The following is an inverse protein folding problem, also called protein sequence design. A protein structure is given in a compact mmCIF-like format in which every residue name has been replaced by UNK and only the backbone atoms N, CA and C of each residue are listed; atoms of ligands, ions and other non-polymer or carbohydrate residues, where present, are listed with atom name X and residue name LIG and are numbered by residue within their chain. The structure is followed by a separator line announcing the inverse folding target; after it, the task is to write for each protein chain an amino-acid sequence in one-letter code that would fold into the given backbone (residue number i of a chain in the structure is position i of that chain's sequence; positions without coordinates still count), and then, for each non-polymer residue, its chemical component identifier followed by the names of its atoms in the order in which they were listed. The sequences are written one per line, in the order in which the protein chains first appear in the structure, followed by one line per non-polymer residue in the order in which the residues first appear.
data_IF_471190524980
#
_entry.id   IF_471190524980
#
_cell.length_a   1.000
_cell.length_b   1.000
_cell.length_c   1.000
_cell.angle_alpha   90.00
_cell.angle_beta   90.00
_cell.angle_gamma   90.00
#
_symmetry.space_group_name_H-M   'P 1'
#
loop_
_entity.id
_entity.type
_entity.pdbx_description
1 polymer ?
#
# COMPACT_ATOMS: atom_id res chain seq x y z
N UNK A 1 -19.79 11.79 26.63
CA UNK A 1 -18.03 12.09 27.53
C UNK A 1 -17.41 11.25 28.10
N UNK A 2 -18.42 10.97 29.59
CA UNK A 2 -17.53 10.19 30.20
C UNK A 2 -17.54 8.33 29.56
N UNK A 3 -18.25 7.82 29.11
CA UNK A 3 -18.31 6.79 27.75
C UNK A 3 -16.76 6.75 27.37
N UNK A 4 -16.56 7.81 26.49
CA UNK A 4 -15.52 7.96 25.55
C UNK A 4 -14.05 7.99 26.23
N UNK A 5 -14.27 8.32 27.33
CA UNK A 5 -12.92 8.72 28.40
C UNK A 5 -12.27 6.81 29.11
N UNK A 6 -13.90 7.12 29.64
CA UNK A 6 -13.36 4.97 29.86
C UNK A 6 -12.88 3.91 29.19
N UNK A 7 -13.13 4.61 27.86
CA UNK A 7 -12.67 3.27 26.66
C UNK A 7 -11.32 3.79 25.56
N UNK A 8 -11.48 4.99 25.39
CA UNK A 8 -9.98 5.77 24.69
C UNK A 8 -9.11 6.11 25.53
N UNK A 9 -9.11 6.28 27.01
CA UNK A 9 -8.93 7.58 27.69
C UNK A 9 -9.12 8.58 27.51
N UNK A 10 -8.51 9.40 26.35
CA UNK A 10 -9.27 10.75 25.58
C UNK A 10 -9.41 10.51 24.27
N UNK A 11 -9.70 11.56 23.23
CA UNK A 11 -9.76 12.39 22.15
C UNK A 11 -8.89 11.59 21.16
N UNK A 12 -7.43 11.50 21.73
CA UNK A 12 -6.62 11.13 20.86
C UNK A 12 -6.25 9.69 20.72
N UNK A 13 -6.78 9.30 21.84
CA UNK A 13 -6.86 7.22 22.21
C UNK A 13 -7.98 6.94 21.19
N UNK A 14 -9.15 7.71 21.17
CA UNK A 14 -9.96 7.56 20.08
C UNK A 14 -9.76 7.65 18.65
N UNK A 15 -9.36 8.63 18.10
CA UNK A 15 -8.63 8.62 16.92
C UNK A 15 -7.69 7.75 16.57
N UNK A 16 -6.78 7.34 17.57
CA UNK A 16 -5.98 5.73 16.92
C UNK A 16 -6.83 5.17 16.79
N UNK A 17 -7.56 4.49 17.67
CA UNK A 17 -7.86 3.23 17.34
C UNK A 17 -9.24 3.49 15.97
N UNK A 18 -9.94 4.54 15.88
CA UNK A 18 -10.56 4.05 14.53
C UNK A 18 -9.42 4.51 12.92
N UNK A 19 -8.41 5.21 13.26
CA UNK A 19 -7.52 4.93 12.56
C UNK A 19 -6.95 3.26 11.95
N UNK A 20 -6.28 2.49 13.03
CA UNK A 20 -5.78 1.52 13.35
C UNK A 20 -7.18 0.06 12.51
N UNK A 21 -8.23 0.39 13.17
CA UNK A 21 -9.71 -0.11 13.01
C UNK A 21 -9.89 -0.24 11.63
N UNK A 22 -10.16 1.63 10.58
CA UNK A 22 -10.10 1.46 9.60
C UNK A 22 -9.27 0.58 8.89
N UNK A 23 -8.17 0.55 9.02
CA UNK A 23 -7.21 0.19 8.31
C UNK A 23 -7.16 -1.88 8.53
N UNK A 24 -7.14 -2.10 9.67
CA UNK A 24 -7.31 -3.77 10.03
C UNK A 24 -9.22 -3.91 8.65
N UNK A 25 -10.22 -2.92 8.49
CA UNK A 25 -11.29 -3.38 7.85
C UNK A 25 -10.59 -3.66 6.52
N UNK A 26 -9.77 -3.06 5.62
CA UNK A 26 -9.61 -2.80 4.38
C UNK A 26 -8.21 -4.14 4.13
N UNK A 27 -7.50 -4.18 5.38
CA UNK A 27 -6.77 -5.42 5.67
C UNK A 27 -7.40 -7.21 5.35
N UNK A 28 -8.76 -7.04 5.69
CA UNK A 28 -9.76 -7.90 5.68
C UNK A 28 -10.45 -8.20 4.58
N UNK A 29 -10.59 -6.90 3.93
CA UNK A 29 -11.67 -7.09 2.66
C UNK A 29 -10.63 -7.69 1.33
N UNK A 30 -9.90 -6.82 1.66
CA UNK A 30 -8.20 -7.53 0.59
C UNK A 30 -6.91 -8.09 0.92
N UNK A 31 -7.09 -9.17 1.49
CA UNK A 31 -5.59 -10.05 2.05
C UNK A 31 -5.00 -10.03 1.16
N UNK A 32 -3.66 -10.46 1.39
CA UNK A 32 -2.18 -10.58 0.50
C UNK A 32 -2.61 -12.08 1.00
N UNK A 33 -3.03 -12.68 -0.34
CA UNK A 33 -2.92 -14.20 -0.49
C UNK A 33 -1.69 -14.36 -0.97
N UNK A 34 -0.71 -14.83 -0.89
CA UNK A 34 0.54 -15.21 -1.36
C UNK A 34 0.67 -16.66 -1.90
N UNK A 35 1.36 -17.31 -2.72
CA UNK A 35 1.25 -18.69 -2.93
C UNK A 35 2.65 -18.87 -2.30
N UNK A 36 3.60 -17.91 -2.35
CA UNK A 36 5.09 -18.52 -1.80
C UNK A 36 6.19 -19.55 -2.35
N UNK A 37 5.20 -19.87 -3.86
CA UNK A 37 5.48 -20.60 -5.60
C UNK A 37 6.60 -19.98 -6.13
N UNK A 38 6.15 -18.74 -6.40
CA UNK A 38 6.34 -17.94 -7.48
C UNK A 38 6.99 -16.37 -7.69
N UNK A 39 7.85 -15.71 -6.90
CA UNK A 39 7.61 -14.53 -6.35
C UNK A 39 7.21 -13.34 -7.44
N UNK A 40 7.60 -13.74 -8.48
CA UNK A 40 6.76 -12.62 -10.02
C UNK A 40 5.03 -12.95 -9.25
N UNK A 41 5.03 -13.98 -9.25
CA UNK A 41 3.40 -13.74 -8.99
C UNK A 41 2.83 -13.17 -7.72
N UNK A 42 3.59 -13.72 -6.85
CA UNK A 42 3.73 -12.83 -5.41
C UNK A 42 3.62 -11.11 -5.42
N UNK A 43 4.18 -10.84 -6.35
CA UNK A 43 4.18 -9.59 -6.64
C UNK A 43 3.10 -9.24 -7.10
N UNK A 44 2.33 -9.73 -8.61
CA UNK A 44 0.85 -9.00 -8.70
C UNK A 44 0.29 -9.61 -7.73
N UNK A 45 0.01 -10.04 -7.80
CA UNK A 45 -0.98 -10.43 -6.16
C UNK A 45 -0.85 -9.47 -4.71
N UNK A 46 0.31 -9.03 -4.71
CA UNK A 46 0.77 -7.76 -3.63
C UNK A 46 -0.02 -6.25 -4.41
N UNK A 47 0.80 -6.06 -5.65
CA UNK A 47 0.15 -4.98 -6.11
C UNK A 47 -1.04 -5.20 -6.51
N UNK A 48 -2.13 -6.30 -6.90
CA UNK A 48 -3.62 -6.23 -7.43
C UNK A 48 -4.00 -5.52 -5.59
N UNK A 49 -3.72 -6.42 -5.39
CA UNK A 49 -4.85 -6.03 -3.61
C UNK A 49 -4.47 -4.99 -2.86
N UNK A 50 -3.13 -4.46 -3.42
CA UNK A 50 -2.93 -3.02 -2.96
C UNK A 50 -3.96 -2.00 -3.45
N UNK A 51 -3.72 -2.09 -4.64
CA UNK A 51 -4.48 -1.34 -5.70
C UNK A 51 -6.05 -1.56 -5.52
N UNK A 52 -6.37 -2.68 -4.64
CA UNK A 52 -7.86 -2.75 -4.30
C UNK A 52 -7.97 -1.72 -3.24
N UNK A 53 -7.04 -2.24 -2.15
CA UNK A 53 -7.10 -1.49 -0.46
C UNK A 53 -7.13 0.11 -1.30
N UNK A 54 -6.29 0.74 -2.39
CA UNK A 54 -5.96 2.42 -2.32
C UNK A 54 -7.44 2.95 -2.87
N UNK A 55 -8.35 1.72 -4.17
CA UNK A 55 -8.95 2.34 -4.88
C UNK A 55 -10.52 1.63 -5.50
N UNK A 56 -10.77 0.38 -4.46
CA UNK A 56 -11.66 -0.33 -4.39
C UNK A 56 -12.89 0.46 -3.65
N UNK A 57 -14.17 -0.33 -4.60
CA UNK A 57 -15.37 0.36 -3.72
C UNK A 57 -15.75 0.04 -2.43
N UNK A 58 -14.96 -1.58 -1.65
CA UNK A 58 -15.13 -2.15 -0.45
C UNK A 58 -14.77 -0.94 0.48
N UNK A 59 -14.29 -0.13 0.05
CA UNK A 59 -12.87 0.64 1.25
C UNK A 59 -14.25 1.63 2.22
N UNK A 60 -14.01 1.57 3.41
CA UNK A 60 -14.56 2.20 4.25
C UNK A 60 -14.18 4.10 4.24
N UNK A 61 -15.19 4.74 3.97
CA UNK A 61 -15.04 6.12 3.36
C UNK A 61 -14.10 7.10 4.30
N UNK A 62 -14.47 6.88 5.42
CA UNK A 62 -13.27 7.60 6.82
C UNK A 62 -12.09 7.08 6.63
N UNK A 63 -11.44 5.80 6.03
CA UNK A 63 -9.95 5.75 5.95
C UNK A 63 -9.61 6.44 5.52
N UNK A 64 -9.89 6.67 4.51
CA UNK A 64 -8.98 7.65 3.24
C UNK A 64 -9.30 9.47 3.48
N UNK A 65 -10.31 9.62 3.96
CA UNK A 65 -10.21 11.33 5.26
C UNK A 65 -9.05 11.04 6.09
N UNK A 66 -9.06 10.13 6.61
CA UNK A 66 -7.77 9.68 8.20
C UNK A 66 -6.85 9.52 7.66
N UNK A 67 -6.24 8.67 6.57
CA UNK A 67 -4.64 8.93 6.12
C UNK A 67 -4.49 10.06 5.08
N UNK A 68 -4.95 11.16 4.68
CA UNK A 68 -4.81 11.80 4.22
C UNK A 68 -4.83 13.13 4.92
N UNK A 69 -5.59 12.89 6.50
CA UNK A 69 -5.37 13.76 7.39
C UNK A 69 -3.64 13.70 8.04
N UNK A 70 -3.69 12.40 7.99
CA UNK A 70 -2.28 12.17 8.93
C UNK A 70 -1.36 12.24 8.21
N UNK A 71 -1.30 12.53 6.59
CA UNK A 71 -0.09 12.68 5.68
C UNK A 71 0.24 14.29 5.50
N UNK A 72 -1.19 14.97 6.11
CA UNK A 72 -1.08 16.48 5.79
C UNK A 72 -0.35 16.94 7.50
N UNK A 73 -0.75 15.97 8.37
CA UNK A 73 -0.22 16.78 9.67
C UNK A 73 -0.19 15.27 10.75
N UNK A 74 0.78 14.71 10.50
CA UNK A 74 1.19 13.75 11.35
C UNK A 74 0.52 14.09 12.87
N UNK A 75 0.29 12.86 13.32
CA UNK A 75 -0.03 12.53 15.15
C UNK A 75 0.99 11.33 15.35
N UNK A 76 0.79 11.03 16.39
CA UNK A 76 1.59 9.71 17.24
C UNK A 76 0.56 8.98 16.78
N UNK A 77 -0.59 8.84 16.17
CA UNK A 77 -1.20 8.00 15.83
C UNK A 77 -0.60 7.08 14.60
N UNK A 78 0.05 7.83 13.87
CA UNK A 78 0.41 7.63 12.22
C UNK A 78 2.18 6.73 13.17
N UNK A 79 2.64 7.21 13.40
CA UNK A 79 3.65 6.00 14.67
C UNK A 79 3.07 4.29 15.15
N UNK A 80 2.00 4.45 14.98
CA UNK A 80 1.54 3.40 15.86
C UNK A 80 1.18 2.49 14.44
N UNK A 81 0.33 3.57 13.22
CA UNK A 81 -0.16 3.21 12.67
C UNK A 81 0.99 2.76 11.66
N UNK A 82 2.05 2.97 11.99
CA UNK A 82 3.46 2.71 11.19
C UNK A 82 4.01 1.03 11.46
N UNK A 83 3.94 1.03 12.85
CA UNK A 83 4.35 0.04 13.33
C UNK A 83 3.73 -1.08 13.29
N UNK A 84 2.09 -0.90 13.62
CA UNK A 84 0.73 -2.05 13.37
C UNK A 84 0.96 -2.37 12.01
N UNK A 85 1.09 -1.89 10.93
CA UNK A 85 -0.43 -1.99 9.51
C UNK A 85 0.93 -1.89 8.57
N UNK A 86 1.57 -0.27 8.54
CA UNK A 86 2.26 -0.20 7.00
C UNK A 86 3.79 -0.92 7.60
N UNK A 87 4.47 -1.03 8.37
CA UNK A 87 5.81 -2.05 7.88
C UNK A 87 5.65 -3.23 7.89
N UNK A 88 4.58 -4.11 8.32
CA UNK A 88 4.39 -5.59 7.97
C UNK A 88 4.00 -5.32 6.45
N UNK A 89 3.47 -4.51 5.61
CA UNK A 89 3.12 -4.70 4.34
C UNK A 89 4.28 -3.77 3.74
N UNK A 90 5.40 -2.88 4.21
CA UNK A 90 6.79 -2.78 3.41
C UNK A 90 7.60 -4.43 3.56
N UNK A 91 7.64 -4.86 4.40
CA UNK A 91 8.82 -5.68 4.85
C UNK A 91 8.24 -7.00 3.97
N UNK A 92 6.88 -6.76 3.69
CA UNK A 92 6.01 -7.99 2.82
C UNK A 92 6.49 -8.09 1.10
N UNK A 93 6.85 -6.91 1.24
CA UNK A 93 7.00 -6.42 -0.62
C UNK A 93 8.33 -6.58 -0.39
N UNK A 94 9.53 -6.51 0.45
CA UNK A 94 10.77 -6.38 0.44
C UNK A 94 11.16 -7.69 0.72
N UNK A 95 10.46 -8.79 1.36
CA UNK A 95 11.30 -10.12 1.12
C UNK A 95 10.20 -10.51 -0.33
N UNK A 96 9.39 -10.38 -0.98
CA UNK A 96 9.31 -10.69 -2.44
C UNK A 96 10.28 -10.22 -3.29
N UNK A 97 10.16 -8.93 -3.32
CA UNK A 97 11.39 -8.47 -4.13
C UNK A 97 12.93 -9.27 -3.95
N UNK A 98 13.09 -9.60 -2.75
CA UNK A 98 14.33 -10.47 -2.03
C UNK A 98 14.69 -11.68 -2.84
N UNK A 99 13.05 -12.33 -3.31
CA UNK A 99 12.99 -13.57 -3.31
C UNK A 99 13.25 -13.38 -5.36
N UNK A 100 13.33 -12.35 -5.61
CA UNK A 100 13.02 -12.22 -7.42
C UNK A 100 14.37 -11.55 -7.64
N UNK A 101 15.16 -11.10 -6.55
CA UNK A 101 16.84 -10.39 -6.73
C UNK A 101 17.69 -11.30 -6.39
N UNK A 102 17.64 -11.62 -5.70
CA UNK A 102 18.39 -12.41 -4.84
C UNK A 102 19.01 -12.00 -3.87
N UNK A 103 20.39 -11.99 -3.17
CA UNK A 103 21.29 -11.07 -2.00
C UNK A 103 21.60 -9.38 -2.95
N UNK A 104 20.68 -8.95 -2.62
CA UNK A 104 20.91 -7.44 -2.54
C UNK A 104 20.97 -6.44 -1.12
N UNK A 105 21.98 -5.23 -1.51
CA UNK A 105 21.64 -4.06 -0.10
C UNK A 105 20.58 -3.72 0.32
N UNK A 106 20.49 -3.83 1.63
CA UNK A 106 19.00 -3.33 1.91
C UNK A 106 18.24 -2.06 2.10
N UNK A 107 18.64 -0.77 1.35
CA UNK A 107 19.10 0.25 0.71
C UNK A 107 18.56 -0.20 -0.70
N UNK A 108 18.92 -1.01 -1.46
CA UNK A 108 18.83 -1.01 -3.05
C UNK A 108 17.01 -1.92 -2.79
N UNK A 109 16.52 -2.58 -2.19
CA UNK A 109 15.60 -3.51 -2.09
C UNK A 109 14.52 -2.18 -1.44
N UNK A 110 14.53 -1.47 -0.68
CA UNK A 110 13.59 -0.59 -0.08
C UNK A 110 13.18 0.67 -1.01
N UNK A 111 14.47 0.72 -2.10
CA UNK A 111 14.87 1.31 -3.02
C UNK A 111 13.47 0.80 -3.98
N UNK A 112 13.54 -0.15 -4.44
CA UNK A 112 12.53 -0.92 -5.53
C UNK A 112 11.23 -0.80 -4.90
N UNK A 113 11.22 -1.36 -3.45
CA UNK A 113 9.96 -1.08 -2.61
C UNK A 113 8.91 0.22 -2.98
N UNK A 114 9.98 1.28 -2.22
CA UNK A 114 9.63 2.32 -2.72
C UNK A 114 8.75 2.79 -4.21
N UNK A 115 9.78 2.91 -5.21
CA UNK A 115 9.39 2.77 -6.48
C UNK A 115 7.86 2.23 -7.00
N UNK A 116 8.19 0.23 -6.21
CA UNK A 116 6.25 0.02 -6.69
C UNK A 116 5.76 0.40 -5.84
N UNK A 117 5.42 1.13 -4.69
CA UNK A 117 4.60 1.69 -3.97
C UNK A 117 4.67 3.11 -4.82
N UNK A 118 5.03 4.01 -4.93
CA UNK A 118 5.44 5.07 -5.38
C UNK A 118 4.36 5.42 -6.34
N UNK A 119 4.39 4.18 -7.64
CA UNK A 119 3.57 3.96 -8.63
C UNK A 119 1.90 3.95 -8.08
N UNK A 120 1.99 2.84 -7.12
CA UNK A 120 0.51 2.83 -6.55
C UNK A 120 -0.41 3.78 -6.05
N UNK A 121 0.60 4.08 -5.08
CA UNK A 121 -0.24 5.64 -3.97
C UNK A 121 0.10 6.74 -5.07
N UNK A 122 0.40 7.23 -6.45
CA UNK A 122 -0.03 8.17 -7.16
C UNK A 122 -1.33 8.26 -7.79
N UNK A 123 -2.05 6.66 -7.89
CA UNK A 123 -3.06 6.57 -7.90
C UNK A 123 -4.13 7.41 -7.09
N UNK A 124 -3.76 7.14 -5.63
CA UNK A 124 -4.58 7.73 -4.60
C UNK A 124 -4.35 9.02 -4.99
N UNK A 125 -3.32 9.44 -4.08
CA UNK A 125 -3.13 10.70 -3.69
C UNK A 125 -3.25 11.80 -4.64
N UNK A 126 -3.14 11.73 -6.12
CA UNK A 126 -2.94 12.24 -7.27
C UNK A 126 -3.85 12.62 -7.96
N UNK A 127 -5.15 11.87 -7.80
CA UNK A 127 -6.31 11.77 -8.27
C UNK A 127 -7.09 13.05 -9.31
N UNK A 128 -6.77 14.56 -8.06
CA UNK A 128 -7.34 15.37 -9.23
C UNK A 128 -6.86 15.89 -10.15
N UNK A 129 -5.35 15.71 -9.96
CA UNK A 129 -4.29 15.92 -11.62
C UNK A 129 -5.17 14.86 -12.48
N UNK A 130 -5.02 13.20 -11.83
CA UNK A 130 -5.46 12.32 -13.22
C UNK A 130 -6.23 12.64 -13.64
N UNK A 131 -7.65 13.22 -12.95
CA UNK A 131 -8.81 13.35 -13.72
C UNK A 131 -8.64 14.65 -14.83
N UNK A 132 -7.54 15.51 -14.45
CA UNK A 132 -7.58 16.31 -15.57
C UNK A 132 -7.02 16.12 -16.92
N UNK A 133 -6.52 15.18 -16.18
CA UNK A 133 -5.09 14.62 -17.34
C UNK A 133 -5.85 13.91 -18.46
N UNK A 134 -6.68 13.22 -17.96
CA UNK A 134 -7.03 11.61 -18.24
C UNK A 134 -8.68 11.62 -18.32
N UNK A 135 -9.76 12.83 -17.97
CA UNK A 135 -11.40 12.64 -17.69
C UNK A 135 -11.41 11.78 -16.64
N UNK A 136 -11.06 10.81 -16.34
CA UNK A 136 -11.12 9.46 -15.10
C UNK A 136 -10.27 8.80 -14.38
N UNK A 137 -10.27 8.35 -13.16
CA UNK A 137 -9.63 7.53 -12.55
C UNK A 137 -9.91 6.03 -12.70
N UNK A 138 -9.23 4.84 -12.67
CA UNK A 138 -9.81 3.72 -12.40
C UNK A 138 -10.87 3.72 -11.41
N UNK A 139 -11.83 2.89 -11.64
CA UNK A 139 -12.71 2.89 -10.23
C UNK A 139 -13.39 1.44 -10.66
N UNK A 140 -13.48 1.39 -11.44
CA UNK A 140 -14.26 -0.25 -11.75
C UNK A 140 -13.26 -1.65 -11.59
N UNK A 141 -13.64 -2.67 -11.14
CA UNK A 141 -13.00 -3.67 -10.81
C UNK A 141 -11.92 -4.05 -11.50
N UNK A 142 -12.56 -4.23 -13.18
CA UNK A 142 -11.48 -4.48 -14.40
C UNK A 142 -10.52 -3.21 -14.48
N UNK A 143 -10.96 -2.26 -14.33
CA UNK A 143 -10.12 -1.13 -14.67
C UNK A 143 -8.86 -1.07 -13.77
N UNK A 144 -9.19 -1.43 -12.35
CA UNK A 144 -8.03 -1.47 -11.17
C UNK A 144 -6.97 -2.73 -11.45
N UNK A 145 -7.78 -3.55 -11.86
CA UNK A 145 -6.90 -4.82 -12.62
C UNK A 145 -6.07 -4.75 -13.84
N UNK A 146 -6.28 -4.10 -14.42
CA UNK A 146 -5.66 -3.49 -15.85
C UNK A 146 -4.23 -3.07 -15.53
N UNK A 147 -4.76 -1.83 -14.25
CA UNK A 147 -4.03 -1.21 -13.53
C UNK A 147 -2.85 -1.41 -12.98
N UNK A 148 -3.56 -2.81 -12.09
CA UNK A 148 -2.47 -3.46 -11.47
C UNK A 148 -1.80 -4.31 -12.34
N UNK A 149 -1.69 -4.85 -12.97
CA UNK A 149 -1.06 -5.52 -13.91
C UNK A 149 -0.25 -4.84 -14.59
N UNK A 150 -0.81 -3.66 -15.22
CA UNK A 150 0.59 -2.44 -15.83
C UNK A 150 1.43 -2.17 -14.71
N UNK A 151 1.45 -1.97 -13.44
CA UNK A 151 1.93 -1.66 -12.64
C UNK A 151 3.08 -2.67 -12.47
N UNK A 152 2.64 -3.73 -11.96
CA UNK A 152 3.36 -5.21 -11.71
C UNK A 152 4.40 -5.49 -13.54
N UNK A 153 4.06 -5.18 -14.24
CA UNK A 153 4.94 -5.42 -15.77
C UNK A 153 5.99 -4.33 -15.67
N UNK A 154 5.84 -3.48 -15.49
CA UNK A 154 6.76 -2.40 -15.48
C UNK A 154 7.77 -2.65 -14.03
N UNK A 155 7.15 -2.65 -13.38
CA UNK A 155 7.88 -3.45 -11.70
C UNK A 155 9.21 -4.30 -11.78
N UNK A 156 8.47 -5.39 -12.76
CA UNK A 156 9.35 -6.79 -12.79
C UNK A 156 10.43 -6.38 -13.83
N UNK A 157 10.07 -5.79 -14.88
CA UNK A 157 10.78 -5.03 -15.66
C UNK A 157 12.31 -4.56 -15.00
N UNK A 158 12.11 -3.79 -14.04
CA UNK A 158 12.66 -3.06 -13.46
C UNK A 158 13.60 -3.39 -12.94
N UNK A 159 12.77 -4.29 -11.61
CA UNK A 159 13.74 -4.88 -11.19
C UNK A 159 14.52 -6.29 -11.45
N UNK A 160 14.35 -6.47 -12.99
CA UNK A 160 15.19 -7.51 -13.77
C UNK A 160 16.73 -7.10 -14.65
N UNK A 161 16.19 -5.47 -14.75
CA UNK A 161 17.17 -4.83 -15.35
C UNK A 161 17.81 -4.30 -14.01
N UNK A 162 17.85 -4.35 -13.21
CA UNK A 162 18.13 -4.26 -11.31
C UNK A 162 19.26 -5.69 -11.49
N UNK A 163 18.64 -6.50 -11.56
CA UNK A 163 19.39 -8.33 -11.63
C UNK A 163 20.46 -7.96 -12.61
N UNK A 164 20.46 -7.43 -13.50
CA UNK A 164 20.99 -8.24 -14.30
C UNK A 164 22.49 -7.29 -14.10
N UNK A 165 22.38 -5.61 -13.79
CA UNK A 165 23.54 -4.97 -13.73
C UNK A 165 24.10 -5.27 -12.30
N UNK A 166 23.79 -5.69 -11.33
CA UNK A 166 24.58 -6.39 -10.25
C UNK A 166 24.90 -7.61 -10.07
N UNK A 167 24.66 -8.61 -11.12
CA UNK A 167 25.35 -9.85 -11.40
C UNK A 167 26.66 -9.97 -11.70
N UNK A 168 27.62 -8.69 -12.25
CA UNK A 168 28.51 -8.76 -12.47
C UNK A 168 29.55 -8.11 -11.22
#
# INVERSE_FOLDING_TARGET
LAAVNYHFHDKEGLYEAILLQSFEQIQRAYPFELTGECPEKDLEVFVRMLMFRLLGKGRPALHGKLMAAEMSSPTGALDKLCEEAIRPTHELLVGIIRAIVGEAPENDLNDLAASILGQCLFYKHAQPVIIRLRGAIPVEDHEIEALARQITSFSLAGIEKYRITHEQ
#
